data_IF_870701791603
#
_entry.id   IF_870701791603
#
_cell.length_a   1.000
_cell.length_b   1.000
_cell.length_c   1.000
_cell.angle_alpha   90.00
_cell.angle_beta   90.00
_cell.angle_gamma   90.00
#
_symmetry.space_group_name_H-M   'P 1'
#
loop_
_entity.id
_entity.type
_entity.pdbx_description
1 polymer ?
#
# COMPACT_ATOMS: atom_id res chain seq x y z
N UNK A 1 15.62 -1.18 -12.45
CA UNK A 1 16.24 -0.35 -13.02
C UNK A 1 16.20 1.10 -13.18
N UNK A 2 14.75 1.74 -13.22
CA UNK A 2 14.22 2.79 -14.06
C UNK A 2 14.56 3.90 -12.86
N UNK A 3 14.80 3.44 -11.45
CA UNK A 3 15.18 5.00 -10.52
C UNK A 3 16.57 4.59 -10.12
N UNK A 4 17.49 3.75 -10.56
CA UNK A 4 18.72 4.38 -10.18
C UNK A 4 19.19 4.75 -11.52
N UNK A 5 18.40 4.99 -12.79
CA UNK A 5 18.41 5.53 -14.18
C UNK A 5 18.30 6.66 -13.79
N UNK A 6 16.93 6.99 -13.27
CA UNK A 6 16.71 8.53 -12.74
C UNK A 6 18.10 9.23 -12.07
N UNK A 7 18.17 8.52 -11.04
CA UNK A 7 19.29 8.79 -9.71
C UNK A 7 20.29 9.59 -10.48
N UNK A 8 21.26 8.31 -11.30
CA UNK A 8 22.23 9.14 -12.44
C UNK A 8 21.89 9.92 -12.82
N UNK A 9 20.81 10.28 -13.58
CA UNK A 9 20.86 11.58 -14.13
C UNK A 9 20.66 12.70 -13.85
N UNK A 10 20.08 12.21 -12.33
CA UNK A 10 20.08 13.58 -11.28
C UNK A 10 21.44 14.32 -10.71
N UNK A 11 22.54 13.32 -10.91
CA UNK A 11 23.84 13.66 -10.63
C UNK A 11 24.67 14.97 -10.99
N UNK A 12 24.01 14.61 -12.67
CA UNK A 12 24.46 16.00 -13.19
C UNK A 12 24.34 17.39 -13.04
N UNK A 13 23.40 17.69 -12.35
CA UNK A 13 22.47 19.21 -11.55
C UNK A 13 21.36 18.87 -12.90
N UNK A 14 20.79 18.36 -13.41
CA UNK A 14 19.32 18.66 -13.94
C UNK A 14 18.27 17.74 -12.85
N UNK A 15 17.81 18.32 -11.78
CA UNK A 15 16.80 17.46 -10.71
C UNK A 15 15.25 17.48 -11.38
N UNK A 16 15.13 17.60 -12.39
CA UNK A 16 13.37 17.68 -12.53
C UNK A 16 12.69 16.27 -12.96
N UNK A 17 13.54 15.51 -13.55
CA UNK A 17 13.01 14.34 -13.60
C UNK A 17 12.84 13.53 -12.79
N UNK A 18 13.90 13.42 -11.54
CA UNK A 18 14.38 12.81 -9.99
C UNK A 18 12.62 13.35 -9.09
N UNK A 19 12.29 14.72 -9.20
CA UNK A 19 11.70 15.13 -8.18
C UNK A 19 9.90 14.86 -9.09
N UNK A 20 9.73 14.75 -10.26
CA UNK A 20 8.89 14.69 -10.64
C UNK A 20 8.36 13.21 -10.37
N UNK A 21 9.23 11.96 -10.42
CA UNK A 21 9.45 10.98 -10.05
C UNK A 21 9.09 10.78 -8.14
N UNK A 22 9.44 11.56 -7.32
CA UNK A 22 9.66 11.80 -6.08
C UNK A 22 8.17 12.11 -6.04
N UNK A 23 7.05 13.67 -6.83
CA UNK A 23 5.61 13.51 -6.61
C UNK A 23 5.13 12.37 -7.24
N UNK A 24 4.93 11.43 -8.16
CA UNK A 24 4.10 10.86 -8.64
C UNK A 24 4.06 9.76 -7.37
N UNK A 25 5.36 9.38 -6.97
CA UNK A 25 5.77 8.15 -6.17
C UNK A 25 4.86 7.90 -4.58
N UNK A 26 5.09 9.59 -4.36
CA UNK A 26 4.58 9.78 -2.96
C UNK A 26 3.15 10.01 -3.51
N UNK A 27 2.42 10.35 -4.33
CA UNK A 27 0.92 10.57 -4.77
C UNK A 27 0.60 9.47 -4.81
N UNK A 28 1.26 8.20 -5.10
CA UNK A 28 0.74 6.89 -5.12
C UNK A 28 0.60 6.15 -4.15
N UNK A 29 1.53 6.42 -3.10
CA UNK A 29 1.39 6.41 -1.96
C UNK A 29 0.73 6.80 -1.10
N UNK A 30 0.53 8.13 -0.89
CA UNK A 30 -0.68 8.57 -0.55
C UNK A 30 -2.23 8.64 -1.11
N UNK A 31 -2.36 8.44 -2.18
CA UNK A 31 -3.78 8.10 -2.94
C UNK A 31 -4.24 6.45 -2.06
N UNK A 32 -3.12 5.51 -1.91
CA UNK A 32 -3.24 4.45 -1.00
C UNK A 32 -4.01 4.41 0.25
N UNK A 33 -2.89 5.17 0.66
CA UNK A 33 -3.13 5.58 2.13
C UNK A 33 -4.78 6.04 2.79
N UNK A 34 -4.67 7.47 2.12
CA UNK A 34 -6.09 8.02 1.82
C UNK A 34 -7.36 7.27 1.67
N UNK A 35 -7.10 6.05 0.51
CA UNK A 35 -8.47 5.59 0.09
C UNK A 35 -8.72 4.28 1.57
N UNK A 36 -7.59 3.92 2.23
CA UNK A 36 -7.74 2.34 3.02
C UNK A 36 -8.22 3.59 4.48
N UNK A 37 -7.48 4.69 4.40
CA UNK A 37 -7.99 5.44 5.75
C UNK A 37 -9.42 5.74 6.34
N UNK A 38 -10.04 6.44 4.92
CA UNK A 38 -11.41 6.35 4.91
C UNK A 38 -12.36 5.40 4.62
N UNK A 39 -11.90 4.42 4.12
CA UNK A 39 -12.58 3.01 4.33
C UNK A 39 -12.53 2.74 6.27
N UNK A 40 -11.24 2.77 6.53
CA UNK A 40 -11.39 2.51 7.94
C UNK A 40 -12.63 3.42 9.01
N UNK A 41 -12.44 4.70 8.57
CA UNK A 41 -13.17 5.88 9.05
C UNK A 41 -14.94 5.32 8.52
N UNK A 42 -14.91 5.18 7.95
CA UNK A 42 -16.13 4.51 7.62
C UNK A 42 -17.11 3.85 8.20
N UNK A 43 -16.20 2.20 8.13
CA UNK A 43 -16.26 1.56 9.08
C UNK A 43 -16.37 1.93 10.17
N UNK A 44 -15.44 2.53 11.01
CA UNK A 44 -15.59 3.25 12.66
C UNK A 44 -16.92 3.95 12.63
N UNK A 45 -17.39 4.68 12.14
CA UNK A 45 -18.42 5.48 11.83
C UNK A 45 -19.64 5.23 12.01
N UNK A 46 -19.99 3.68 11.06
CA UNK A 46 -21.36 3.27 11.24
C UNK A 46 -20.75 1.63 12.48
N UNK A 47 -19.96 2.18 12.82
CA UNK A 47 -19.99 0.69 13.90
C UNK A 47 -19.61 -0.42 13.90
N UNK A 48 -19.25 -1.16 12.68
CA UNK A 48 -19.45 -2.59 11.99
C UNK A 48 -17.97 -2.40 11.62
N UNK A 49 -17.37 -3.86 11.79
CA UNK A 49 -16.26 -3.91 10.84
C UNK A 49 -16.37 -4.00 9.47
N UNK A 50 -14.82 -3.16 8.68
CA UNK A 50 -15.09 -2.98 7.71
C UNK A 50 -14.35 -4.09 6.77
N UNK A 51 -13.85 -3.71 5.42
CA UNK A 51 -13.38 -4.87 4.95
C UNK A 51 -11.94 -5.04 4.92
N UNK A 52 -11.37 -3.97 5.77
CA UNK A 52 -9.89 -3.63 6.19
C UNK A 52 -9.66 -4.36 7.50
N UNK A 53 -10.50 -4.15 8.55
CA UNK A 53 -10.40 -5.23 9.66
C UNK A 53 -10.78 -6.78 9.42
N UNK A 54 -11.38 -6.99 8.46
CA UNK A 54 -11.75 -8.28 8.02
C UNK A 54 -10.69 -8.92 7.44
N UNK A 55 -10.08 -7.95 6.25
CA UNK A 55 -8.63 -8.92 5.51
C UNK A 55 -7.33 -8.78 6.30
N UNK A 56 -7.31 -7.46 7.59
CA UNK A 56 -6.07 -7.74 8.97
C UNK A 56 -6.22 -8.65 9.61
N UNK A 57 -7.55 -9.37 9.76
CA UNK A 57 -7.61 -10.53 11.01
C UNK A 57 -7.73 -12.23 10.14
N UNK A 58 -8.08 -11.86 9.24
CA UNK A 58 -7.42 -13.15 7.88
C UNK A 58 -6.70 -13.72 8.43
N UNK A 59 -6.56 -15.20 8.95
CA UNK A 59 -5.62 -16.20 9.46
C UNK A 59 -5.35 -17.38 8.53
N UNK A 60 -6.14 -17.22 7.28
CA UNK A 60 -5.99 -18.33 6.41
C UNK A 60 -4.34 -18.76 5.69
N UNK A 61 -3.70 -17.40 5.82
CA UNK A 61 -2.17 -17.55 5.60
C UNK A 61 -1.12 -17.39 6.88
N UNK A 62 -1.55 -17.80 8.05
CA UNK A 62 -0.57 -17.96 8.97
C UNK A 62 0.53 -18.77 8.63
N UNK A 63 -0.25 -19.86 8.45
CA UNK A 63 0.73 -20.99 8.53
C UNK A 63 1.76 -21.50 6.97
N UNK A 64 1.08 -20.31 6.26
CA UNK A 64 2.13 -20.24 4.11
C UNK A 64 3.83 -20.07 4.30
N UNK A 65 4.25 -19.12 5.27
CA UNK A 65 5.33 -18.35 5.61
C UNK A 65 6.42 -19.51 6.96
N UNK A 66 7.31 -19.07 6.12
CA UNK A 66 8.48 -19.76 7.14
C UNK A 66 8.48 -19.35 8.57
N UNK A 67 9.63 -20.13 9.24
CA UNK A 67 9.79 -19.11 10.39
C UNK A 67 9.86 -18.29 10.47
N UNK A 68 10.07 -17.33 11.46
CA UNK A 68 10.60 -16.04 11.80
C UNK A 68 11.69 -15.96 11.98
N UNK A 69 12.22 -14.83 11.48
CA UNK A 69 14.02 -14.77 11.71
C UNK A 69 14.27 -13.39 11.90
N UNK A 70 15.71 -12.77 12.35
CA UNK A 70 16.23 -11.68 12.29
C UNK A 70 16.16 -10.79 10.90
N UNK A 71 16.17 -11.64 9.88
CA UNK A 71 16.36 -11.26 8.30
C UNK A 71 14.83 -11.58 7.61
N UNK A 72 14.24 -11.46 8.47
CA UNK A 72 12.35 -12.09 7.44
C UNK A 72 11.66 -10.69 7.33
N UNK A 73 11.87 -9.56 7.82
CA UNK A 73 11.50 -8.34 7.23
C UNK A 73 12.26 -8.05 5.73
N UNK A 74 13.15 -8.47 5.90
CA UNK A 74 14.02 -8.12 4.56
C UNK A 74 13.99 -9.22 3.35
N UNK A 75 14.28 -10.34 3.85
CA UNK A 75 14.08 -11.96 2.56
C UNK A 75 12.56 -12.27 2.32
N UNK A 76 11.55 -11.70 3.37
CA UNK A 76 10.34 -12.24 2.87
C UNK A 76 8.92 -10.89 2.65
N UNK A 77 9.27 -10.09 3.72
CA UNK A 77 8.08 -8.71 3.31
C UNK A 77 8.45 -8.46 2.40
N UNK A 78 9.53 -7.59 2.34
CA UNK A 78 10.22 -6.40 1.23
C UNK A 78 10.04 -7.10 -0.04
N UNK A 79 10.54 -8.73 -0.39
CA UNK A 79 10.04 -9.45 -1.47
C UNK A 79 8.84 -9.59 -1.95
N UNK A 80 8.11 -9.78 -1.17
CA UNK A 80 6.32 -10.02 -1.37
C UNK A 80 6.31 -8.75 -1.65
N UNK A 81 6.17 -7.81 -1.02
CA UNK A 81 5.84 -5.74 -1.15
C UNK A 81 6.95 -6.27 -2.68
N UNK A 82 7.55 -6.25 -3.24
CA UNK A 82 8.48 -5.70 -3.95
C UNK A 82 7.69 -6.34 -5.70
N UNK A 83 7.46 -7.76 -5.16
CA UNK A 83 6.35 -8.77 -6.14
C UNK A 83 4.70 -8.34 -6.54
N UNK A 84 4.51 -7.71 -5.49
CA UNK A 84 3.07 -6.96 -5.58
C UNK A 84 3.05 -5.26 -6.39
N UNK A 85 4.03 -4.84 -6.03
CA UNK A 85 4.15 -2.94 -6.27
C UNK A 85 3.63 -2.91 -7.91
N UNK A 86 3.85 -3.72 -8.73
CA UNK A 86 3.49 -3.93 -10.10
C UNK A 86 2.02 -3.88 -10.16
N UNK A 87 1.30 -4.67 -9.45
CA UNK A 87 0.09 -4.99 -9.74
C UNK A 87 -0.58 -3.77 -8.87
N UNK A 88 -0.61 -2.95 -7.89
CA UNK A 88 -0.65 -1.97 -6.98
C UNK A 88 -0.70 -0.88 -7.79
N UNK A 89 0.37 -0.81 -8.66
CA UNK A 89 0.61 0.61 -9.55
C UNK A 89 -0.30 0.20 -10.79
N UNK A 90 -0.39 -0.51 -11.27
CA UNK A 90 -1.26 -0.65 -12.18
C UNK A 90 -2.62 -0.65 -11.66
N UNK A 91 -3.31 -1.29 -10.67
CA UNK A 91 -4.59 -1.07 -10.15
C UNK A 91 -5.23 0.09 -9.94
N UNK A 92 -3.91 0.71 -8.83
CA UNK A 92 -4.42 2.57 -9.11
C UNK A 92 -4.36 3.30 -10.44
N UNK A 93 -3.43 3.38 -11.18
CA UNK A 93 -3.56 3.58 -12.21
C UNK A 93 -5.17 3.36 -12.85
N UNK A 94 -5.70 1.89 -13.11
CA UNK A 94 -6.59 1.81 -13.56
C UNK A 94 -8.20 2.58 -12.87
N UNK A 95 -7.74 2.88 -11.56
CA UNK A 95 -9.14 3.27 -10.46
C UNK A 95 -9.25 4.11 -9.91
N UNK A 96 -8.27 5.31 -10.10
CA UNK A 96 -8.11 6.39 -9.35
C UNK A 96 -8.25 7.64 -10.36
N UNK A 97 -8.70 8.93 -10.51
CA UNK A 97 -8.27 9.58 -10.93
C UNK A 97 -7.16 10.03 -11.69
N UNK A 98 -6.79 10.08 -13.06
CA UNK A 98 -5.50 10.01 -13.05
C UNK A 98 -4.29 11.32 -13.05
N UNK A 99 -5.27 12.82 -12.40
CA UNK A 99 -4.00 13.55 -12.25
C UNK A 99 -3.75 13.67 -10.59
N UNK A 100 -4.66 12.57 -9.99
CA UNK A 100 -3.94 12.20 -8.63
C UNK A 100 -2.56 11.05 -8.63
N UNK A 101 -2.59 10.16 -9.56
CA UNK A 101 -1.37 9.04 -9.63
C UNK A 101 -0.33 9.35 -10.58
N UNK A 102 -0.97 10.07 -11.60
CA UNK A 102 0.11 10.56 -12.69
C UNK A 102 0.41 12.15 -13.71
N UNK A 103 0.28 12.74 -12.63
CA UNK A 103 0.25 14.28 -13.12
C UNK A 103 1.33 14.53 -11.67
N UNK A 104 2.66 14.78 -11.87
CA UNK A 104 3.85 15.99 -11.30
C UNK A 104 3.80 16.96 -10.47
N UNK A 105 2.82 17.74 -11.03
CA UNK A 105 2.32 19.29 -11.09
C UNK A 105 1.15 19.15 -9.78
N UNK A 106 0.70 18.02 -9.42
CA UNK A 106 -0.06 17.96 -8.29
C UNK A 106 0.76 16.98 -7.36
N UNK A 107 0.18 17.65 -6.15
CA UNK A 107 0.94 17.13 -4.94
C UNK A 107 -0.40 16.70 -4.25
N UNK A 108 -0.42 15.35 -4.43
CA UNK A 108 -1.70 14.81 -3.57
C UNK A 108 -1.19 14.66 -2.19
N UNK A 109 0.01 14.59 -1.31
CA UNK A 109 0.30 14.56 0.09
C UNK A 109 -0.44 16.04 0.64
N UNK A 110 0.18 17.03 -0.29
CA UNK A 110 -0.48 18.57 0.89
C UNK A 110 -2.02 18.44 0.22
N UNK A 111 -2.65 18.26 -0.36
CA UNK A 111 -4.14 18.41 -0.71
C UNK A 111 -5.37 17.27 -0.08
N UNK A 112 -4.76 16.47 0.09
CA UNK A 112 -5.49 14.43 0.67
C UNK A 112 -6.44 14.92 1.61
N UNK A 113 -6.57 15.71 2.83
CA UNK A 113 -7.29 15.50 3.57
C UNK A 113 -8.65 16.10 3.01
N UNK A 114 -8.25 17.44 2.37
CA UNK A 114 -9.90 17.76 1.68
C UNK A 114 -10.46 16.91 0.50
N UNK A 115 -9.89 15.75 0.00
CA UNK A 115 -10.26 14.88 -0.97
C UNK A 115 -11.03 13.55 -0.52
N UNK A 116 -12.57 13.68 -0.66
CA UNK A 116 -13.17 12.63 -0.44
C UNK A 116 -12.88 11.51 -1.50
N UNK A 117 -11.94 11.01 -1.62
CA UNK A 117 -11.25 9.50 -2.58
C UNK A 117 -12.23 8.56 -2.85
N UNK A 118 -12.91 7.69 -1.48
CA UNK A 118 -13.82 7.20 -1.38
C UNK A 118 -14.96 7.46 -2.66
N UNK A 119 -15.87 8.94 -2.58
CA UNK A 119 -16.54 9.08 -3.24
C UNK A 119 -15.68 9.36 -5.13
N UNK A 120 -14.63 9.78 -5.17
CA UNK A 120 -13.90 9.87 -6.55
C UNK A 120 -14.12 8.28 -7.06
N UNK A 121 -13.52 7.44 -6.75
CA UNK A 121 -13.24 6.24 -6.90
C UNK A 121 -14.97 5.68 -7.43
N UNK A 122 -15.76 5.98 -6.37
CA UNK A 122 -17.32 5.16 -6.77
C UNK A 122 -17.61 6.09 -8.15
N UNK A 123 -17.27 7.13 -8.46
CA UNK A 123 -17.52 7.71 -9.96
C UNK A 123 -16.67 6.91 -10.84
N UNK A 124 -15.93 6.45 -10.69
CA UNK A 124 -15.07 5.60 -11.83
C UNK A 124 -15.92 3.90 -11.92
N UNK A 125 -17.01 3.88 -11.54
CA UNK A 125 -17.56 2.78 -11.65
C UNK A 125 -17.40 1.51 -10.12
N UNK A 126 -18.47 0.53 -10.06
CA UNK A 126 -18.43 -0.57 -9.12
C UNK A 126 -17.34 -1.56 -9.37
N UNK A 127 -16.82 -1.96 -10.74
CA UNK A 127 -15.73 -2.71 -11.05
C UNK A 127 -14.46 -2.22 -10.76
N UNK A 128 -13.53 -1.26 -11.07
CA UNK A 128 -12.63 -0.42 -10.99
C UNK A 128 -12.80 -0.04 -9.34
N UNK A 129 -13.71 0.35 -8.53
CA UNK A 129 -14.28 0.42 -6.88
C UNK A 129 -13.67 -1.14 -6.48
N UNK A 130 -14.38 -2.08 -6.86
CA UNK A 130 -14.04 -3.72 -6.08
C UNK A 130 -12.49 -3.81 -6.04
N UNK A 131 -11.94 -4.02 -7.39
CA UNK A 131 -10.65 -4.27 -7.81
C UNK A 131 -9.37 -3.38 -6.54
N UNK A 132 -9.82 -1.99 -6.39
CA UNK A 132 -9.07 -1.37 -5.36
C UNK A 132 -8.86 -1.95 -4.38
N UNK A 133 -10.26 -2.10 -3.54
CA UNK A 133 -10.58 -3.04 -2.92
C UNK A 133 -10.06 -3.88 -2.40
N UNK A 134 -9.98 -4.73 -3.69
CA UNK A 134 -9.02 -6.18 -3.13
C UNK A 134 -7.66 -5.78 -2.84
N UNK A 135 -7.03 -4.98 -4.04
CA UNK A 135 -5.97 -4.95 -3.86
C UNK A 135 -5.40 -4.50 -2.24
N UNK A 136 -5.85 -3.60 -1.24
CA UNK A 136 -6.21 -3.75 -0.04
C UNK A 136 -5.98 -4.58 0.21
N UNK A 137 -7.26 -5.36 0.20
CA UNK A 137 -7.20 -6.40 1.02
C UNK A 137 -6.50 -7.09 1.21
N UNK A 138 -5.87 -7.65 0.03
CA UNK A 138 -4.42 -8.88 -0.59
C UNK A 138 -3.35 -7.71 0.96
N UNK A 139 -3.04 -6.88 0.69
CA UNK A 139 -1.88 -6.10 1.32
C UNK A 139 -2.05 -6.37 2.56
N UNK A 140 -3.41 -5.68 2.96
CA UNK A 140 -4.13 -5.79 4.51
C UNK A 140 -3.89 -7.66 4.98
N UNK A 141 -3.78 -8.91 4.49
CA UNK A 141 -3.96 -10.03 4.56
C UNK A 141 -2.61 -10.01 4.35
N UNK A 142 -1.54 -9.80 3.94
CA UNK A 142 -0.03 -9.74 4.33
C UNK A 142 0.26 -9.00 5.07
N UNK A 143 0.07 -8.03 5.44
CA UNK A 143 0.65 -7.20 6.95
C UNK A 143 0.19 -8.05 8.03
N UNK A 144 -1.01 -8.54 7.77
CA UNK A 144 -1.86 -9.04 9.16
C UNK A 144 -0.76 -10.50 9.47
N UNK A 145 -0.85 -11.50 8.58
CA UNK A 145 0.33 -12.55 8.64
C UNK A 145 1.16 -12.47 9.01
N UNK A 146 2.50 -11.64 8.55
CA UNK A 146 3.46 -11.24 8.86
C UNK A 146 3.86 -10.75 9.99
N UNK A 147 2.96 -9.81 10.61
CA UNK A 147 2.64 -8.95 12.12
C UNK A 147 2.51 -10.22 13.50
N UNK A 148 1.67 -11.24 12.60
CA UNK A 148 1.36 -11.98 13.54
C UNK A 148 2.57 -13.33 13.56
N UNK A 149 2.94 -13.22 12.62
CA UNK A 149 4.29 -14.18 12.62
C UNK A 149 5.29 -13.73 13.07
N UNK A 150 6.35 -12.53 13.12
CA UNK A 150 6.86 -11.83 13.49
C UNK A 150 6.69 -11.90 15.66
N UNK A 151 5.17 -11.85 15.92
CA UNK A 151 4.73 -11.72 17.55
C UNK A 151 5.25 -13.06 17.44
N UNK A 152 4.54 -14.55 17.11
CA UNK A 152 4.67 -15.31 17.13
C UNK A 152 6.59 -15.98 17.48
N UNK A 153 7.04 -15.08 16.68
CA UNK A 153 8.17 -15.60 16.42
C UNK A 153 9.17 -15.63 17.63
N UNK A 154 8.96 -13.98 17.62
CA UNK A 154 9.28 -12.89 19.07
C UNK A 154 9.26 -13.79 20.57
N UNK A 155 8.02 -13.93 20.68
CA UNK A 155 7.32 -14.98 21.61
C UNK A 155 7.56 -16.19 22.10
N UNK A 156 7.88 -17.11 20.64
CA UNK A 156 8.68 -18.11 20.77
C UNK A 156 10.61 -18.65 21.49
N UNK A 157 10.99 -17.43 20.74
CA UNK A 157 12.26 -17.15 21.58
C UNK A 157 12.46 -16.96 22.88
N UNK A 158 11.80 -16.28 23.24
CA UNK A 158 11.42 -15.40 24.72
C UNK A 158 11.29 -16.25 25.94
N UNK A 159 10.76 -17.59 25.40
CA UNK A 159 10.12 -18.74 26.17
C UNK A 159 11.64 -19.57 26.25
N UNK A 160 12.14 -19.37 27.48
CA UNK A 160 13.12 -20.61 28.09
C UNK A 160 12.87 -21.72 27.22
N UNK A 161 13.95 -22.47 26.69
CA UNK A 161 13.67 -24.01 26.62
C UNK A 161 13.64 -25.22 27.73
#
# INVERSE_FOLDING_TARGET
ARLIGINLLAMPGMPGAKNDMIILLSNRHFVLERYESQMIQAAAQARQPGSVDQALRDTASDTSYGPWSDDYARDTVARQAHALGTTVTDQMLATVPTGYVNDPAFDFGVHAKAIDLVAEVARQGDAPRAALESTIATLMRNFGAHSRNMVRGILGEATPR
#
